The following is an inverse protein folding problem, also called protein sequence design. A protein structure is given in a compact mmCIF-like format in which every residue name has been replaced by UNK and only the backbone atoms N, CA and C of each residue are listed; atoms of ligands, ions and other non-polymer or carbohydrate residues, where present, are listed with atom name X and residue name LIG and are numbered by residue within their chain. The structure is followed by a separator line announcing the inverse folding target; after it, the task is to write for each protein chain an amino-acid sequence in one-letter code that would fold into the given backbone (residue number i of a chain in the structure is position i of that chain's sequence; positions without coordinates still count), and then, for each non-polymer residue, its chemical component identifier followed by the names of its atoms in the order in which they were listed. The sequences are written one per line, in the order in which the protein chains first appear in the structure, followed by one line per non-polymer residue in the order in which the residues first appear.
data_IF_788372421745
#
_entry.id   IF_788372421745
#
_cell.length_a   1.000
_cell.length_b   1.000
_cell.length_c   1.000
_cell.angle_alpha   90.00
_cell.angle_beta   90.00
_cell.angle_gamma   90.00
#
_symmetry.space_group_name_H-M   'P 1'
#
loop_
_entity.id
_entity.type
_entity.pdbx_description
1 polymer ?
#
# COMPACT_ATOMS: atom_id res chain seq x y z
N UNK A 1 1.43 1.56 -13.72
CA UNK A 1 1.80 2.08 -11.89
C UNK A 1 3.04 1.72 -11.54
N UNK A 2 2.79 2.59 -10.70
CA UNK A 2 4.36 2.77 -9.84
C UNK A 2 3.55 2.65 -8.12
N UNK A 3 4.45 1.77 -7.40
CA UNK A 3 4.09 1.54 -5.97
C UNK A 3 5.68 2.59 -5.50
N UNK A 4 5.42 3.25 -4.07
CA UNK A 4 6.82 3.64 -3.65
C UNK A 4 8.02 2.39 -3.45
N UNK A 5 7.36 1.05 -2.80
CA UNK A 5 7.68 0.23 -2.82
C UNK A 5 6.83 -1.17 -2.38
N UNK A 6 7.33 -2.80 -2.43
CA UNK A 6 7.19 -3.69 -2.11
C UNK A 6 7.81 -4.38 -1.65
N UNK A 7 7.13 -5.20 -0.67
CA UNK A 7 7.74 -6.20 -0.47
C UNK A 7 6.69 -7.35 -0.02
N UNK A 8 7.37 -8.57 -0.30
CA UNK A 8 6.53 -9.91 -0.66
C UNK A 8 7.83 -10.70 0.50
N UNK A 9 6.67 -11.48 1.23
CA UNK A 9 6.97 -12.76 2.24
C UNK A 9 6.54 -13.87 2.16
N UNK A 10 6.41 -15.07 2.96
CA UNK A 10 5.80 -15.98 3.18
C UNK A 10 4.38 -16.12 3.77
N UNK A 11 3.98 -15.32 4.35
CA UNK A 11 3.12 -14.59 5.01
C UNK A 11 2.29 -13.32 4.44
N UNK A 12 2.67 -12.58 4.06
CA UNK A 12 1.94 -11.24 3.52
C UNK A 12 2.81 -10.75 2.54
N UNK A 13 2.22 -9.34 1.66
CA UNK A 13 2.64 -8.92 0.70
C UNK A 13 2.46 -7.51 1.58
N UNK A 14 3.84 -6.55 1.32
CA UNK A 14 3.62 -5.07 1.78
C UNK A 14 3.98 -3.86 1.24
N UNK A 15 2.99 -3.38 1.07
CA UNK A 15 3.12 -2.32 -0.26
C UNK A 15 3.19 -0.52 0.36
N UNK A 16 4.04 0.28 -0.29
CA UNK A 16 4.58 1.42 0.42
C UNK A 16 3.79 2.64 -0.86
N UNK A 17 2.90 3.37 -0.55
CA UNK A 17 2.48 4.26 -1.29
C UNK A 17 2.50 5.89 -0.59
N UNK A 18 2.78 6.76 -1.34
CA UNK A 18 2.41 8.54 -1.02
C UNK A 18 1.38 8.49 -1.11
N UNK A 19 0.91 9.73 -0.04
CA UNK A 19 -0.77 9.87 0.30
C UNK A 19 -1.30 10.59 -1.35
N UNK A 20 -0.35 11.36 -2.37
CA UNK A 20 -1.14 11.95 -3.29
C UNK A 20 -0.72 11.52 -4.33
N UNK A 21 -0.53 9.60 -4.17
CA UNK A 21 -0.69 8.33 -5.42
C UNK A 21 -2.34 7.62 -5.14
N UNK A 22 -2.99 8.84 -5.78
CA UNK A 22 -4.74 8.51 -5.54
C UNK A 22 -5.04 7.30 -5.89
N UNK A 23 -4.02 7.10 -7.36
CA UNK A 23 -3.94 6.02 -8.31
C UNK A 23 -4.02 4.68 -7.97
N UNK A 24 -2.75 5.24 -7.24
CA UNK A 24 -1.86 3.81 -6.46
C UNK A 24 -2.94 3.03 -5.21
N UNK A 25 -3.18 4.26 -4.34
CA UNK A 25 -4.15 3.60 -3.24
C UNK A 25 -5.61 3.17 -3.77
N UNK A 26 -6.12 3.47 -4.71
CA UNK A 26 -6.60 2.90 -5.48
C UNK A 26 -6.65 1.64 -5.89
N UNK A 27 -5.58 1.19 -6.72
CA UNK A 27 -5.23 0.13 -7.15
C UNK A 27 -4.96 -0.95 -5.56
N UNK A 28 -4.64 -0.31 -4.57
CA UNK A 28 -3.89 -1.05 -3.28
C UNK A 28 -5.72 -1.77 -2.98
N UNK A 29 -6.26 -1.03 -2.59
CA UNK A 29 -7.68 -0.97 -2.07
C UNK A 29 -8.64 -2.12 -3.02
N UNK A 30 -8.34 -1.94 -4.50
CA UNK A 30 -9.16 -2.77 -5.51
C UNK A 30 -8.68 -4.21 -5.50
N UNK A 31 -6.93 -4.21 -5.01
CA UNK A 31 -6.61 -5.68 -4.80
C UNK A 31 -7.02 -6.72 -3.81
N UNK A 32 -7.72 -5.93 -2.40
CA UNK A 32 -8.14 -5.85 -1.23
C UNK A 32 -7.00 -5.97 -0.01
N UNK A 33 -5.95 -5.11 -0.46
CA UNK A 33 -4.85 -4.82 0.60
C UNK A 33 -5.48 -3.28 1.74
N UNK A 34 -5.06 -3.82 2.87
CA UNK A 34 -6.02 -3.00 4.29
C UNK A 34 -4.57 -1.94 4.37
N UNK A 35 -4.91 -0.71 4.76
CA UNK A 35 -4.40 0.35 4.96
C UNK A 35 -3.96 0.02 6.88
N UNK A 36 -2.63 -0.14 6.81
CA UNK A 36 -1.86 -0.81 8.09
C UNK A 36 -1.11 -0.08 9.27
N UNK A 37 -0.70 1.06 8.41
CA UNK A 37 0.00 2.24 9.24
C UNK A 37 -0.20 3.63 7.78
N UNK A 38 0.43 4.71 8.81
CA UNK A 38 0.18 5.79 8.40
C UNK A 38 1.74 6.82 9.07
N UNK A 39 2.54 7.21 8.17
CA UNK A 39 3.46 8.03 8.88
C UNK A 39 3.11 9.33 8.36
N UNK A 40 2.78 10.44 9.15
CA UNK A 40 2.56 11.17 9.36
C UNK A 40 3.65 12.15 8.97
N UNK A 41 3.73 13.35 7.56
CA UNK A 41 4.51 13.75 7.14
C UNK A 41 6.20 12.78 6.95
N UNK A 42 5.82 12.19 6.32
CA UNK A 42 7.22 11.11 5.99
C UNK A 42 7.55 11.62 4.81
N UNK A 43 6.83 12.61 4.29
CA UNK A 43 7.39 12.69 2.58
C UNK A 43 7.67 14.21 2.53
N UNK A 44 8.31 14.57 1.58
CA UNK A 44 8.41 16.48 1.74
C UNK A 44 8.31 15.88 -0.01
N UNK A 45 7.51 17.04 -0.59
CA UNK A 45 7.28 17.02 -2.02
C UNK A 45 6.62 18.56 -2.53
N UNK A 46 7.17 19.14 -3.55
CA UNK A 46 6.20 20.73 -3.77
C UNK A 46 6.27 21.86 -2.53
N UNK A 47 7.32 21.49 -1.67
CA UNK A 47 6.90 22.44 -0.66
C UNK A 47 5.74 22.17 0.49
N UNK A 48 5.20 20.73 0.67
CA UNK A 48 4.28 20.26 1.45
C UNK A 48 4.94 19.11 1.99
N UNK A 49 4.25 18.66 3.16
CA UNK A 49 4.68 17.36 3.69
C UNK A 49 3.54 16.60 3.48
N UNK A 50 3.76 15.33 3.16
CA UNK A 50 2.92 14.21 2.49
C UNK A 50 3.29 12.82 4.16
N UNK A 51 1.78 12.44 4.25
CA UNK A 51 2.11 11.27 4.58
C UNK A 51 2.49 10.37 3.35
N UNK A 52 3.10 8.83 4.44
CA UNK A 52 2.97 7.42 3.68
C UNK A 52 2.49 6.76 4.38
N UNK A 53 1.85 5.45 3.39
CA UNK A 53 0.70 4.83 3.64
C UNK A 53 1.67 3.26 3.49
N UNK A 54 1.37 2.44 4.17
CA UNK A 54 1.67 1.26 4.58
C UNK A 54 0.54 0.19 3.97
N UNK A 55 0.33 -0.46 3.31
CA UNK A 55 -0.89 -1.55 3.15
C UNK A 55 -0.08 -2.80 3.22
N UNK A 56 -0.86 -3.34 3.59
CA UNK A 56 -0.65 -5.05 3.88
C UNK A 56 -1.65 -6.29 3.21
N UNK A 57 -1.21 -6.83 2.57
CA UNK A 57 -2.30 -8.14 1.92
C UNK A 57 -1.76 -9.23 2.55
N UNK A 58 -2.05 -9.87 3.35
CA UNK A 58 -2.26 -11.42 4.05
C UNK A 58 -2.02 -12.51 2.56
N UNK A 59 -1.24 -13.23 2.98
CA UNK A 59 -0.98 -14.69 2.24
C UNK A 59 -2.61 -15.33 2.41
N UNK A 60 -3.33 -15.69 2.98
CA UNK A 60 -4.33 -15.86 3.53
C UNK A 60 -5.42 -15.11 2.89
N UNK A 61 -5.56 -13.86 2.58
CA UNK A 61 -6.45 -13.02 1.58
C UNK A 61 -6.03 -13.35 0.88
N UNK A 62 -4.73 -13.10 -0.09
CA UNK A 62 -4.59 -12.96 -1.46
C UNK A 62 -5.43 -14.60 -1.89
N UNK A 63 -4.92 -15.50 -1.21
CA UNK A 63 -5.19 -16.83 -1.34
C UNK A 63 -6.68 -17.03 -2.13
N UNK A 64 -7.80 -16.31 -0.70
CA UNK A 64 -9.10 -16.40 -1.11
C UNK A 64 -9.69 -16.08 -2.39
N UNK A 65 -8.82 -14.75 -2.43
CA UNK A 65 -8.98 -14.03 -3.41
C UNK A 65 -8.60 -14.95 -4.87
N UNK A 66 -7.91 -15.33 -4.58
CA UNK A 66 -7.90 -16.38 -6.56
C UNK A 66 -8.34 -17.45 -6.59
N UNK A 67 -9.17 -18.01 -5.01
CA UNK A 67 -10.01 -18.66 -5.28
C UNK A 67 -11.25 -18.56 -5.57
N UNK A 68 -11.55 -17.16 -5.75
CA UNK A 68 -13.12 -17.11 -5.88
C UNK A 68 -13.33 -17.10 -7.24
#
# INVERSE_FOLDING_TARGET
LRFAFAELNLFRVTARVQEYNEAGIALLKKFGFVEEVRRRQALDRDGRRWDLLVFGLLNEEWQNQVKA
#
